data_IF_190498401606
#
_entry.id   IF_190498401606
#
_cell.length_a   1.000
_cell.length_b   1.000
_cell.length_c   1.000
_cell.angle_alpha   90.00
_cell.angle_beta   90.00
_cell.angle_gamma   90.00
#
_symmetry.space_group_name_H-M   'P 1'
#
loop_
_entity.id
_entity.type
_entity.pdbx_description
1 polymer ?
#
# COMPACT_ATOMS: atom_id res chain seq x y z
N UNK A 1 -2.60 2.87 12.18
CA UNK A 1 -2.20 3.89 12.07
C UNK A 1 -2.96 5.02 10.68
N UNK A 2 -3.52 4.73 9.88
CA UNK A 2 -4.29 5.21 8.65
C UNK A 2 -5.78 5.95 9.24
N UNK A 3 -6.36 5.16 10.52
CA UNK A 3 -7.32 5.75 11.28
C UNK A 3 -6.83 7.04 11.83
N UNK A 4 -6.17 7.02 12.95
CA UNK A 4 -5.68 7.81 13.88
C UNK A 4 -5.26 9.10 13.15
N UNK A 5 -4.30 9.27 11.71
CA UNK A 5 -4.00 10.13 10.96
C UNK A 5 -5.45 10.86 10.13
N UNK A 6 -6.03 10.36 9.61
CA UNK A 6 -7.55 10.58 9.21
C UNK A 6 -8.21 11.23 9.97
N UNK A 7 -8.43 10.92 11.63
CA UNK A 7 -9.30 11.61 12.51
C UNK A 7 -8.74 13.03 12.90
N UNK A 8 -7.30 12.58 12.78
CA UNK A 8 -6.28 13.98 12.94
C UNK A 8 -6.64 14.87 12.29
N UNK A 9 -6.74 14.46 11.15
CA UNK A 9 -6.66 15.24 9.41
C UNK A 9 -5.51 15.63 8.88
N UNK A 10 -4.66 14.82 9.17
CA UNK A 10 -3.29 15.24 8.41
C UNK A 10 -2.85 14.36 7.27
N UNK A 11 -3.88 13.25 7.29
CA UNK A 11 -4.25 12.42 5.77
C UNK A 11 -5.52 12.97 5.06
N UNK A 12 -5.55 13.01 3.73
CA UNK A 12 -6.76 13.11 3.43
C UNK A 12 -6.97 12.19 2.48
N UNK A 13 -8.57 11.32 3.41
CA UNK A 13 -8.39 9.81 2.73
C UNK A 13 -9.13 9.76 1.44
N UNK A 14 -9.59 10.56 0.66
CA UNK A 14 -9.78 9.99 -0.85
C UNK A 14 -8.94 10.03 -1.53
N UNK A 15 -7.31 11.13 -1.12
CA UNK A 15 -6.29 10.90 -2.07
C UNK A 15 -5.32 9.66 -0.89
N UNK A 16 -6.05 8.79 -0.32
CA UNK A 16 -5.42 7.72 0.04
C UNK A 16 -5.75 6.37 -0.41
N UNK A 17 -4.33 6.02 -0.97
CA UNK A 17 -4.81 4.04 -2.04
C UNK A 17 -4.31 3.38 -0.92
N UNK A 18 -4.69 2.01 -0.37
CA UNK A 18 -3.78 1.05 -0.01
C UNK A 18 -3.94 -0.23 -0.61
N UNK A 19 -2.41 -1.05 -1.61
CA UNK A 19 -2.42 -2.11 -1.92
C UNK A 19 -1.97 -3.51 -1.43
N UNK A 20 -2.44 -4.18 -1.88
CA UNK A 20 -2.09 -5.17 -1.54
C UNK A 20 -2.51 -5.91 0.01
N UNK A 21 -3.91 -5.51 0.14
CA UNK A 21 -4.66 -5.91 1.22
C UNK A 21 -5.00 -7.53 0.86
N UNK A 22 -4.72 -8.48 2.43
CA UNK A 22 -5.44 -9.41 1.84
C UNK A 22 -5.57 -10.16 3.31
N UNK A 23 -5.91 -11.84 3.72
CA UNK A 23 -5.79 -12.13 4.76
C UNK A 23 -6.89 -11.35 6.37
N UNK A 24 -5.47 -11.29 7.32
CA UNK A 24 -5.82 -10.75 7.89
C UNK A 24 -6.58 -9.22 8.40
N UNK A 25 -5.69 -8.55 7.44
CA UNK A 25 -6.35 -7.07 7.20
C UNK A 25 -7.48 -6.83 6.61
N UNK A 26 -7.71 -7.74 5.88
CA UNK A 26 -9.65 -7.63 5.35
C UNK A 26 -10.60 -7.43 6.68
N UNK A 27 -10.00 -8.01 7.70
CA UNK A 27 -11.07 -7.75 8.86
C UNK A 27 -11.32 -6.40 9.79
N UNK A 28 -9.85 -5.43 9.32
CA UNK A 28 -9.71 -4.26 9.72
C UNK A 28 -9.88 -3.05 8.72
N UNK A 29 -10.15 -2.91 7.71
CA UNK A 29 -10.49 -2.57 6.50
C UNK A 29 -11.80 -1.64 6.56
N UNK A 30 -12.92 -1.72 7.13
CA UNK A 30 -14.28 -1.28 7.47
C UNK A 30 -14.02 0.26 7.54
N UNK A 31 -13.17 0.60 8.43
CA UNK A 31 -12.79 1.94 8.07
C UNK A 31 -12.01 2.62 7.00
N UNK A 32 -11.30 1.76 6.24
CA UNK A 32 -10.55 2.37 5.30
C UNK A 32 -11.37 2.85 4.04
N UNK A 33 -12.87 1.86 4.01
CA UNK A 33 -13.91 1.84 2.96
C UNK A 33 -14.59 3.20 3.53
N UNK A 34 -15.04 3.04 4.53
CA UNK A 34 -16.26 4.48 5.58
C UNK A 34 -15.65 5.70 4.76
N UNK A 35 -14.40 5.89 4.72
CA UNK A 35 -13.42 6.88 4.63
C UNK A 35 -13.47 7.78 3.66
N UNK A 36 -13.71 6.42 2.66
CA UNK A 36 -12.92 6.91 1.37
C UNK A 36 -12.01 6.56 0.75
N UNK A 37 -11.36 5.73 1.50
CA UNK A 37 -10.23 5.61 0.91
C UNK A 37 -9.82 4.04 -0.28
N UNK A 38 -8.64 4.29 -1.39
CA UNK A 38 -8.99 3.41 -2.34
C UNK A 38 -8.16 1.86 -1.34
N UNK A 39 -9.09 0.64 -1.33
CA UNK A 39 -8.31 -0.46 -0.89
C UNK A 39 -8.25 -1.28 -2.11
N UNK A 40 -7.23 -1.58 -2.47
CA UNK A 40 -6.61 -2.63 -3.51
C UNK A 40 -6.18 -3.83 -3.39
N UNK A 41 -7.29 -5.04 -3.19
CA UNK A 41 -6.39 -6.44 -2.88
C UNK A 41 -5.52 -6.94 -3.84
N UNK A 42 -4.61 -8.22 -2.86
CA UNK A 42 -3.43 -8.58 -3.60
C UNK A 42 -3.92 -9.31 -4.57
N UNK A 43 -5.42 -9.69 -4.83
CA UNK A 43 -5.75 -10.46 -6.24
C UNK A 43 -6.16 -9.68 -7.60
N UNK A 44 -6.26 -8.49 -6.95
CA UNK A 44 -6.92 -7.43 -7.74
C UNK A 44 -5.82 -7.01 -8.39
N UNK A 45 -4.69 -6.86 -7.88
CA UNK A 45 -3.28 -6.18 -8.09
C UNK A 45 -2.41 -7.47 -8.86
N UNK A 46 -2.94 -8.41 -8.81
CA UNK A 46 -2.10 -9.67 -9.66
C UNK A 46 -2.71 -9.49 -10.80
N UNK A 47 -4.28 -9.60 -10.70
CA UNK A 47 -5.37 -9.03 -11.72
C UNK A 47 -4.73 -8.44 -13.01
N UNK A 48 -4.58 -7.22 -12.44
CA UNK A 48 -4.73 -5.78 -13.33
C UNK A 48 -3.26 -5.87 -13.72
N UNK A 49 -2.05 -5.99 -12.47
CA UNK A 49 -0.39 -5.46 -12.43
C UNK A 49 0.13 -4.19 -12.33
N UNK A 50 0.70 -4.09 -11.87
CA UNK A 50 1.72 -3.38 -11.27
C UNK A 50 1.81 -1.83 -12.21
N UNK A 51 1.16 -1.70 -13.27
CA UNK A 51 1.28 -0.57 -14.27
C UNK A 51 0.01 -0.02 -14.08
N UNK A 52 -0.38 -0.87 -14.44
CA UNK A 52 -2.05 -0.54 -14.03
C UNK A 52 -2.88 0.27 -12.66
N UNK A 53 -1.99 -0.15 -11.79
CA UNK A 53 -2.64 0.12 -10.28
C UNK A 53 -1.59 1.11 -9.99
N UNK A 54 -0.31 1.26 -10.29
CA UNK A 54 0.25 2.88 -10.47
C UNK A 54 0.01 3.77 -11.11
N UNK A 55 -0.98 3.54 -12.23
CA UNK A 55 -1.62 4.50 -12.42
C UNK A 55 -2.91 5.06 -12.12
N UNK A 56 -3.78 3.99 -11.54
CA UNK A 56 -4.58 4.24 -10.86
C UNK A 56 -4.35 4.86 -9.67
N UNK A 57 -3.32 4.58 -8.80
CA UNK A 57 -2.86 4.98 -7.81
C UNK A 57 -2.05 6.57 -7.72
N UNK A 58 -1.66 7.08 -9.05
CA UNK A 58 -1.98 8.19 -9.27
C UNK A 58 -2.87 9.17 -9.80
N UNK A 59 -4.11 8.43 -10.27
CA UNK A 59 -4.87 9.52 -10.92
C UNK A 59 -5.68 9.84 -8.67
N UNK A 60 -5.71 9.47 -8.16
CA UNK A 60 -6.20 8.84 -6.53
C UNK A 60 -5.70 9.92 -5.78
N UNK A 61 -3.98 10.16 -6.00
CA UNK A 61 -2.98 10.70 -5.03
C UNK A 61 -3.21 11.93 -5.66
N UNK A 62 -2.81 12.34 -7.36
CA UNK A 62 -2.99 13.88 -7.59
C UNK A 62 -2.22 14.17 -7.71
N UNK A 63 -1.82 15.68 -8.16
CA UNK A 63 -0.36 16.36 -8.11
C UNK A 63 -0.11 16.92 -6.82
N UNK A 64 -0.71 16.80 -6.30
CA UNK A 64 -0.24 17.42 -4.73
C UNK A 64 0.54 16.38 -3.84
N UNK A 65 1.01 17.07 -2.65
CA UNK A 65 2.24 16.59 -1.90
C UNK A 65 1.22 14.97 -1.50
N UNK A 66 2.58 14.08 -1.67
CA UNK A 66 1.73 12.68 -1.34
C UNK A 66 3.57 11.94 -0.20
N UNK A 67 2.87 10.72 0.46
CA UNK A 67 3.75 10.06 1.60
C UNK A 67 3.31 8.91 1.11
N UNK A 68 4.80 8.16 0.99
CA UNK A 68 4.73 6.25 0.56
C UNK A 68 5.55 5.73 1.45
N UNK A 69 4.41 5.08 2.35
CA UNK A 69 5.28 4.19 3.44
C UNK A 69 4.45 2.60 2.84
N UNK A 70 5.64 1.56 2.70
CA UNK A 70 6.06 -0.10 2.18
C UNK A 70 5.91 -0.82 4.16
N UNK A 71 4.55 -1.41 4.43
CA UNK A 71 4.72 -2.23 5.03
C UNK A 71 5.28 -3.81 4.41
N UNK A 72 6.37 -4.08 5.07
CA UNK A 72 7.07 -5.45 4.33
C UNK A 72 6.18 -6.83 4.41
N UNK A 73 4.89 -6.65 5.07
CA UNK A 73 4.23 -8.18 5.30
C UNK A 73 3.24 -7.51 3.56
N UNK A 74 3.58 -6.92 3.12
CA UNK A 74 2.88 -6.97 1.60
C UNK A 74 3.24 -7.90 0.59
N UNK A 75 4.87 -8.20 0.95
CA UNK A 75 5.34 -9.06 0.37
C UNK A 75 5.01 -10.42 0.38
N UNK A 76 5.31 -11.59 -0.45
CA UNK A 76 4.98 -12.96 -0.09
C UNK A 76 5.76 -13.12 1.20
N UNK A 77 5.04 -14.37 1.75
CA UNK A 77 6.08 -14.77 3.06
C UNK A 77 7.26 -15.31 2.63
N UNK A 78 7.39 -16.26 1.26
CA UNK A 78 8.68 -16.84 0.52
C UNK A 78 10.07 -16.09 0.22
N UNK A 79 9.61 -14.71 0.23
CA UNK A 79 10.06 -13.57 -0.68
C UNK A 79 10.92 -12.61 1.10
N UNK A 80 9.44 -12.28 1.87
CA UNK A 80 10.17 -11.20 2.86
C UNK A 80 9.66 -12.25 4.25
N UNK A 81 10.57 -13.23 4.52
CA UNK A 81 10.01 -13.74 6.12
C UNK A 81 10.28 -12.97 6.92
N UNK A 82 10.92 -12.22 7.05
CA UNK A 82 11.66 -10.96 8.58
C UNK A 82 10.69 -9.74 8.38
N UNK A 83 9.38 -10.23 8.99
CA UNK A 83 8.52 -9.40 8.96
C UNK A 83 7.45 -10.23 10.69
N UNK A 84 6.64 -8.84 11.30
CA UNK A 84 5.99 -9.33 12.48
C UNK A 84 4.66 -10.65 12.44
N UNK A 85 4.11 -10.06 10.83
CA UNK A 85 3.31 -10.44 10.48
C UNK A 85 3.14 -11.47 9.15
N UNK A 86 3.47 -12.56 8.73
CA UNK A 86 4.10 -12.76 7.42
C UNK A 86 2.82 -13.96 6.93
N UNK A 87 2.08 -13.64 5.71
CA UNK A 87 0.92 -14.09 4.96
C UNK A 87 1.37 -14.21 3.59
N UNK A 88 1.02 -15.90 3.15
CA UNK A 88 1.43 -16.10 2.15
C UNK A 88 0.53 -15.35 1.26
N UNK A 89 0.54 -15.64 -0.01
CA UNK A 89 0.53 -15.42 -1.57
C UNK A 89 0.41 -13.86 -1.81
N UNK A 90 1.30 -12.91 -1.46
CA UNK A 90 1.88 -11.76 -1.30
C UNK A 90 1.89 -11.35 -2.28
N UNK A 91 2.97 -10.08 -2.64
CA UNK A 91 3.41 -9.36 -3.98
C UNK A 91 5.27 -9.72 -3.69
N UNK A 92 5.83 -10.17 -4.93
CA UNK A 92 7.07 -10.61 -5.78
C UNK A 92 7.73 -9.02 -5.31
N UNK A 93 9.19 -9.06 -4.73
CA UNK A 93 10.01 -7.68 -4.83
C UNK A 93 10.03 -7.09 -6.23
N UNK A 94 10.06 -7.95 -7.58
CA UNK A 94 9.61 -7.60 -8.73
C UNK A 94 8.12 -6.94 -9.08
N UNK A 95 7.38 -7.01 -8.61
CA UNK A 95 5.71 -6.67 -8.72
C UNK A 95 6.01 -5.09 -8.17
N UNK A 96 6.43 -5.13 -7.04
CA UNK A 96 6.13 -4.01 -6.45
C UNK A 96 7.53 -3.11 -6.85
N UNK A 97 8.89 -3.07 -7.18
CA UNK A 97 10.05 -2.56 -7.64
C UNK A 97 9.16 -1.75 -9.05
N UNK A 98 8.60 -2.69 -10.35
CA UNK A 98 7.85 -2.07 -11.25
C UNK A 98 6.98 -1.12 -10.80
N UNK A 99 5.87 -1.68 -9.61
CA UNK A 99 5.04 -0.63 -9.20
C UNK A 99 5.42 1.27 -8.93
N UNK A 100 6.63 0.81 -8.14
CA UNK A 100 7.27 2.04 -7.85
C UNK A 100 7.94 2.75 -8.84
N UNK A 101 8.65 2.27 -10.18
CA UNK A 101 9.32 3.12 -10.76
C UNK A 101 7.61 3.89 -11.47
N UNK A 102 6.89 3.01 -11.49
CA UNK A 102 5.65 3.96 -12.32
C UNK A 102 5.04 5.22 -12.00
N UNK A 103 5.46 5.33 -10.46
CA UNK A 103 5.24 6.36 -9.55
C UNK A 103 6.26 7.29 -9.07
N UNK A 104 6.89 7.49 -10.30
CA UNK A 104 8.16 8.34 -10.82
C UNK A 104 7.38 9.75 -10.83
N UNK A 105 7.93 11.06 -10.81
CA UNK A 105 7.02 12.21 -10.55
C UNK A 105 5.63 12.45 -10.09
N UNK A 106 5.36 11.63 -9.00
CA UNK A 106 4.70 12.33 -7.95
C UNK A 106 5.36 13.13 -6.85
N UNK A 107 4.87 14.37 -6.30
CA UNK A 107 5.37 15.14 -5.12
C UNK A 107 5.82 14.41 -3.79
N UNK A 108 6.47 13.52 -3.90
CA UNK A 108 6.85 12.23 -2.52
C UNK A 108 7.62 13.45 -1.61
N UNK A 109 6.78 13.96 -0.77
CA UNK A 109 7.27 14.65 0.37
C UNK A 109 8.41 13.66 1.53
N UNK A 110 8.22 12.52 1.25
CA UNK A 110 9.03 11.72 2.22
C UNK A 110 8.21 10.12 1.87
N UNK A 111 8.82 9.18 2.63
CA UNK A 111 8.54 7.56 2.89
C UNK A 111 9.06 6.80 3.87
N UNK A 112 8.68 5.89 3.81
CA UNK A 112 9.46 4.89 4.97
C UNK A 112 9.12 3.26 4.29
N UNK A 113 9.43 2.38 5.10
CA UNK A 113 9.26 0.71 4.93
C UNK A 113 9.69 0.68 6.28
N UNK A 114 8.48 -0.31 6.86
CA UNK A 114 8.39 -0.67 8.29
C UNK A 114 8.00 -1.90 8.24
N UNK A 115 8.36 -2.14 9.71
CA UNK A 115 7.60 -3.86 10.27
C UNK A 115 9.21 -4.95 9.37
N UNK A 116 10.02 -4.58 9.52
CA UNK A 116 11.09 -5.33 9.44
C UNK A 116 11.58 -6.05 10.42
N UNK A 117 11.80 -7.41 10.41
CA UNK A 117 12.09 -8.13 11.94
C UNK A 117 12.93 -9.03 11.71
N UNK A 118 14.58 -8.68 12.00
CA UNK A 118 15.52 -8.94 11.57
C UNK A 118 15.87 -10.48 12.39
N UNK A 119 15.36 -10.17 13.66
CA UNK A 119 16.10 -11.38 14.40
C UNK A 119 15.22 -12.97 14.97
#
# INVERSE_FOLDING_TARGET
MLQLATTEGVIDPERTIQIGLRGRGLTRCDFSFDSGMRVVLVEEFQKKGAVAIAEEARKIVGSGPCYLTIDTDVFDCSEMPGTTLPEPFGLTGREVRDFLRDLRGLDLVGADIVELCPP
#
